data_IF_642237325957
#
_entry.id   IF_642237325957
#
_cell.length_a   1.000
_cell.length_b   1.000
_cell.length_c   1.000
_cell.angle_alpha   90.00
_cell.angle_beta   90.00
_cell.angle_gamma   90.00
#
_symmetry.space_group_name_H-M   'P 1'
#
loop_
_entity.id
_entity.type
_entity.pdbx_description
1 polymer ?
#
# COMPACT_ATOMS: atom_id res chain seq x y z
N UNK A 1 -11.08 9.77 -19.25
CA UNK A 1 -11.23 8.30 -18.74
C UNK A 1 -11.46 8.28 -17.43
N UNK A 2 -12.81 8.58 -17.11
CA UNK A 2 -13.01 8.39 -15.48
C UNK A 2 -12.97 7.18 -14.82
N UNK A 3 -12.25 6.85 -13.58
CA UNK A 3 -12.68 6.07 -13.18
C UNK A 3 -13.96 6.12 -11.91
N UNK A 4 -14.29 5.02 -12.43
CA UNK A 4 -15.79 4.57 -11.52
C UNK A 4 -15.48 3.87 -10.29
N UNK A 5 -15.37 4.21 -9.01
CA UNK A 5 -15.17 4.05 -7.42
C UNK A 5 -15.50 2.29 -7.70
N UNK A 6 -15.28 1.26 -7.20
CA UNK A 6 -15.48 -0.10 -7.06
C UNK A 6 -16.34 -0.31 -5.75
N UNK A 7 -17.45 -0.45 -5.43
CA UNK A 7 -18.79 -0.50 -4.44
C UNK A 7 -18.45 -1.90 -3.65
N UNK A 8 -17.55 -1.19 -2.53
CA UNK A 8 -17.67 -2.02 -1.55
C UNK A 8 -18.73 -2.19 -0.57
N UNK A 9 -19.95 -1.13 -0.58
CA UNK A 9 -21.22 -1.44 -0.30
C UNK A 9 -22.38 -2.84 -0.39
N UNK A 10 -21.46 -3.77 -0.66
CA UNK A 10 -22.34 -4.88 -0.31
C UNK A 10 -22.47 -5.95 0.39
N UNK A 11 -21.28 -6.41 1.27
CA UNK A 11 -21.37 -7.04 1.94
C UNK A 11 -22.17 -7.10 3.44
N UNK A 12 -22.70 -5.76 3.95
CA UNK A 12 -23.01 -5.46 5.10
C UNK A 12 -24.76 -5.82 5.35
N UNK A 13 -25.17 -6.36 4.42
CA UNK A 13 -26.29 -6.86 4.61
C UNK A 13 -26.92 -8.00 5.20
N UNK A 14 -25.99 -9.06 5.11
CA UNK A 14 -26.25 -10.31 5.97
C UNK A 14 -25.71 -10.47 7.51
N UNK A 15 -25.91 -10.02 8.12
CA UNK A 15 -24.92 -10.22 9.47
C UNK A 15 -26.47 -9.12 10.34
N UNK A 16 -27.67 -9.43 10.31
CA UNK A 16 -28.57 -8.97 11.26
C UNK A 16 -29.32 -9.84 11.87
N UNK A 17 -29.13 -10.80 12.71
CA UNK A 17 -29.73 -11.29 13.57
C UNK A 17 -29.00 -12.05 14.64
N UNK A 18 -28.78 -10.97 15.63
CA UNK A 18 -29.06 -11.26 16.69
C UNK A 18 -28.59 -10.45 17.68
N UNK A 19 -29.66 -9.70 18.54
CA UNK A 19 -29.20 -8.57 19.36
C UNK A 19 -28.70 -9.06 20.58
N UNK A 20 -27.47 -8.10 20.80
CA UNK A 20 -26.63 -7.88 22.32
C UNK A 20 -27.01 -6.39 22.50
N UNK A 21 -27.41 -6.14 23.43
CA UNK A 21 -27.64 -4.51 23.64
C UNK A 21 -26.02 -4.06 23.51
N UNK A 22 -25.50 -3.20 23.05
CA UNK A 22 -24.00 -2.67 22.97
C UNK A 22 -24.18 -1.67 23.44
N UNK A 23 -23.46 -1.20 24.92
CA UNK A 23 -23.21 -0.28 25.27
C UNK A 23 -21.94 0.67 24.12
N UNK A 24 -22.56 1.73 23.75
CA UNK A 24 -21.86 3.10 23.81
C UNK A 24 -19.73 2.40 22.64
N UNK A 25 -20.26 1.60 21.81
CA UNK A 25 -19.06 0.92 21.09
C UNK A 25 -18.67 2.34 19.90
N UNK A 26 -19.39 3.35 20.12
CA UNK A 26 -19.53 4.58 18.77
C UNK A 26 -17.91 5.27 19.15
N UNK A 27 -17.44 5.65 20.07
CA UNK A 27 -16.26 6.17 20.79
C UNK A 27 -14.81 5.20 20.58
N UNK A 28 -14.91 3.77 20.34
CA UNK A 28 -13.96 3.21 19.71
C UNK A 28 -13.86 3.00 18.42
N UNK A 29 -14.91 2.51 18.04
CA UNK A 29 -14.61 2.31 16.25
C UNK A 29 -14.19 3.80 15.67
N UNK A 30 -14.56 5.14 16.51
CA UNK A 30 -14.42 6.51 16.10
C UNK A 30 -12.78 6.46 16.12
N UNK A 31 -12.27 6.05 17.48
CA UNK A 31 -10.55 5.89 17.57
C UNK A 31 -9.88 4.84 16.32
N UNK A 32 -10.28 4.10 16.14
CA UNK A 32 -9.54 3.27 15.38
C UNK A 32 -9.56 3.68 14.03
N UNK A 33 -10.88 3.87 13.42
CA UNK A 33 -10.88 4.94 12.33
C UNK A 33 -10.08 5.80 12.18
N UNK A 34 -10.00 6.56 13.11
CA UNK A 34 -8.76 7.83 13.28
C UNK A 34 -7.39 7.14 12.93
N UNK A 35 -7.22 6.09 13.94
CA UNK A 35 -5.42 5.38 13.76
C UNK A 35 -5.41 4.68 12.57
N UNK A 36 -6.46 3.81 11.94
CA UNK A 36 -6.20 3.30 10.42
C UNK A 36 -5.83 4.59 9.79
N UNK A 37 -6.91 5.56 9.78
CA UNK A 37 -6.84 6.28 8.40
C UNK A 37 -5.20 7.42 8.60
N UNK A 38 -4.90 7.56 9.83
CA UNK A 38 -3.68 8.34 10.61
C UNK A 38 -2.48 7.31 9.17
N UNK A 39 -3.06 6.28 9.33
CA UNK A 39 -1.95 5.07 9.21
C UNK A 39 -1.54 5.10 7.93
N UNK A 40 -3.03 4.52 7.08
CA UNK A 40 -3.07 4.96 5.75
C UNK A 40 -2.43 6.20 5.26
N UNK A 41 -2.53 7.49 5.85
CA UNK A 41 -2.22 8.84 4.92
C UNK A 41 -0.69 8.74 5.54
N UNK A 42 -0.27 8.38 6.40
CA UNK A 42 0.94 8.23 6.76
C UNK A 42 1.66 7.41 5.76
N UNK A 43 1.79 6.43 5.75
CA UNK A 43 2.28 5.60 4.67
C UNK A 43 2.49 5.38 3.14
N UNK A 44 0.82 5.75 2.48
CA UNK A 44 0.53 6.07 1.64
C UNK A 44 0.96 7.25 0.71
N UNK A 45 1.40 7.92 1.82
CA UNK A 45 2.16 9.56 1.62
C UNK A 45 3.59 9.21 1.23
N UNK A 46 4.14 8.04 1.94
CA UNK A 46 5.57 8.03 2.48
C UNK A 46 6.01 7.17 1.27
N UNK A 47 5.32 6.03 1.08
CA UNK A 47 5.96 5.06 -0.30
C UNK A 47 5.71 6.22 -1.93
N UNK A 48 4.42 6.92 -1.60
CA UNK A 48 4.63 7.80 -2.98
C UNK A 48 5.02 8.55 -3.17
N UNK A 49 5.44 9.49 -1.77
CA UNK A 49 6.27 10.17 -2.29
C UNK A 49 8.04 9.64 -2.57
N UNK A 50 8.25 8.42 -1.87
CA UNK A 50 9.57 7.85 -2.17
C UNK A 50 9.62 7.61 -3.48
N UNK A 51 8.91 6.70 -4.10
CA UNK A 51 8.70 6.20 -5.36
C UNK A 51 8.72 7.70 -6.24
N UNK A 52 8.23 8.55 -5.52
CA UNK A 52 8.06 10.16 -7.10
C UNK A 52 9.69 10.57 -6.66
N UNK A 53 10.30 11.09 -5.52
CA UNK A 53 11.85 11.31 -5.42
C UNK A 53 12.45 10.79 -6.40
N UNK A 54 12.74 9.21 -6.55
CA UNK A 54 13.62 8.36 -6.98
C UNK A 54 13.26 8.44 -8.60
N UNK A 55 12.25 9.09 -9.11
CA UNK A 55 11.78 9.09 -10.47
C UNK A 55 12.31 10.18 -10.52
N UNK A 56 12.18 11.60 -9.63
CA UNK A 56 12.65 13.24 -10.31
C UNK A 56 14.21 12.89 -9.74
N UNK A 57 14.64 12.22 -9.10
CA UNK A 57 16.51 12.17 -8.96
C UNK A 57 16.78 11.96 -10.07
N UNK A 58 15.96 10.37 -10.61
CA UNK A 58 16.57 9.82 -12.46
C UNK A 58 16.34 11.17 -13.55
N UNK A 59 14.92 11.73 -13.36
CA UNK A 59 15.09 12.59 -14.49
C UNK A 59 15.92 13.97 -14.55
N UNK A 60 16.49 14.20 -12.99
CA UNK A 60 17.05 15.62 -12.96
C UNK A 60 18.48 15.14 -13.63
N UNK A 61 18.98 13.76 -13.22
CA UNK A 61 20.16 13.05 -13.71
C UNK A 61 20.43 13.04 -15.18
N UNK A 62 19.31 12.87 -16.13
CA UNK A 62 19.02 12.50 -17.41
C UNK A 62 18.85 14.24 -18.01
N UNK A 63 18.22 15.24 -17.28
CA UNK A 63 18.45 16.46 -17.79
C UNK A 63 19.91 17.17 -17.31
N UNK A 64 20.63 16.64 -16.43
CA UNK A 64 21.89 17.30 -16.52
C UNK A 64 23.11 16.12 -17.68
N UNK A 65 22.68 15.09 -17.97
CA UNK A 65 23.13 14.53 -19.28
C UNK A 65 22.84 15.36 -20.69
N UNK A 66 21.61 15.47 -20.38
CA UNK A 66 21.05 15.86 -21.72
C UNK A 66 21.78 17.72 -22.01
N UNK A 67 22.12 18.35 -20.69
CA UNK A 67 22.67 19.43 -21.52
C UNK A 67 24.11 19.77 -21.12
N UNK A 68 24.40 18.96 -20.66
CA UNK A 68 26.43 18.43 -20.81
C UNK A 68 26.46 18.35 -22.28
N UNK A 69 25.91 17.17 -22.71
CA UNK A 69 25.90 16.58 -24.42
C UNK A 69 25.65 17.90 -25.40
N UNK A 70 24.11 18.85 -24.97
CA UNK A 70 24.00 20.21 -25.85
C UNK A 70 25.14 21.02 -25.64
N UNK A 71 25.43 21.25 -24.43
CA UNK A 71 27.09 22.24 -24.59
C UNK A 71 27.64 21.74 -24.96
N UNK A 72 28.59 20.62 -25.00
CA UNK A 72 29.20 19.93 -25.64
C UNK A 72 29.23 20.12 -27.58
N UNK A 73 27.88 19.92 -27.54
CA UNK A 73 27.71 19.87 -28.97
C UNK A 73 27.76 21.21 -29.85
N UNK A 74 27.29 22.35 -29.01
CA UNK A 74 27.77 23.71 -29.66
C UNK A 74 29.25 23.75 -29.15
N UNK A 75 29.76 23.45 -28.45
CA UNK A 75 31.81 23.88 -28.73
C UNK A 75 32.12 23.29 -30.05
N UNK A 76 31.56 21.95 -30.62
CA UNK A 76 32.16 21.31 -31.31
C UNK A 76 31.80 22.06 -33.08
N UNK A 77 30.21 22.80 -32.58
CA UNK A 77 29.61 23.47 -33.87
C UNK A 77 30.90 24.94 -33.91
N UNK A 78 31.04 25.23 -32.66
CA UNK A 78 31.85 26.24 -32.54
C UNK A 78 33.30 26.31 -33.56
N UNK A 79 34.12 24.84 -33.26
CA UNK A 79 35.52 24.61 -33.61
C UNK A 79 35.27 23.75 -35.20
N UNK A 80 33.88 23.15 -35.37
CA UNK A 80 33.62 23.71 -37.04
C UNK A 80 33.67 24.27 -37.65
N UNK A 81 32.89 25.70 -37.22
CA UNK A 81 32.65 26.60 -38.03
C UNK A 81 34.11 27.81 -38.23
N UNK A 82 35.06 27.66 -37.11
CA UNK A 82 36.67 27.99 -37.36
C UNK A 82 37.46 27.33 -38.58
N UNK A 83 36.89 25.92 -38.24
CA UNK A 83 37.89 24.80 -39.50
C UNK A 83 37.09 25.38 -41.05
N UNK A 84 35.65 25.87 -40.94
CA UNK A 84 35.59 25.98 -42.54
C UNK A 84 36.26 27.12 -42.91
N UNK A 85 35.90 28.27 -41.62
CA UNK A 85 36.58 29.71 -41.80
C UNK A 85 37.91 29.43 -42.77
N UNK A 86 39.15 28.80 -41.70
CA UNK A 86 40.42 28.06 -41.83
C UNK A 86 40.03 27.54 -43.19
N UNK A 87 39.77 26.88 -43.72
CA UNK A 87 39.83 25.98 -45.11
C UNK A 87 39.48 27.30 -46.17
N UNK A 88 38.73 28.28 -45.71
CA UNK A 88 38.51 29.08 -46.69
C UNK A 88 38.87 30.18 -46.89
N UNK A 89 40.07 30.55 -46.02
CA UNK A 89 41.43 31.09 -46.33
C UNK A 89 42.17 30.71 -47.11
N UNK A 90 42.47 29.36 -46.12
CA UNK A 90 43.76 28.36 -47.14
C UNK A 90 43.14 28.27 -48.15
N UNK A 91 42.26 28.04 -49.29
CA UNK A 91 42.04 28.36 -50.84
C UNK A 91 42.19 29.73 -51.45
N UNK A 92 42.27 30.53 -50.56
CA UNK A 92 42.97 32.03 -51.19
C UNK A 92 44.25 32.23 -50.62
N UNK A 93 44.80 31.21 -49.99
CA UNK A 93 46.32 32.00 -49.73
C UNK A 93 47.23 30.91 -50.89
N UNK A 94 48.17 31.65 -51.51
CA UNK A 94 49.12 30.84 -52.29
C UNK A 94 50.43 29.99 -51.19
N UNK A 95 50.74 28.85 -51.44
CA UNK A 95 51.32 27.73 -51.18
C UNK A 95 52.90 28.43 -50.83
N UNK A 96 53.12 29.42 -51.58
CA UNK A 96 54.76 30.33 -51.31
C UNK A 96 54.44 31.17 -50.64
N UNK A 97 53.26 31.48 -49.64
CA UNK A 97 53.08 32.72 -48.34
C UNK A 97 53.87 31.78 -47.57
N UNK A 98 54.24 32.45 -46.58
CA UNK A 98 54.68 32.19 -44.95
C UNK A 98 53.09 31.81 -43.91
N UNK A 99 52.35 32.58 -44.37
CA UNK A 99 50.92 32.81 -44.19
C UNK A 99 50.21 30.99 -44.15
N UNK A 100 50.61 30.56 -45.48
CA UNK A 100 49.90 29.40 -45.67
C UNK A 100 50.55 28.12 -44.42
N UNK A 101 51.83 28.03 -44.24
CA UNK A 101 52.04 27.59 -43.25
C UNK A 101 51.59 27.93 -42.07
N UNK A 102 51.42 28.40 -41.40
CA UNK A 102 50.67 29.33 -40.20
C UNK A 102 49.02 28.52 -40.05
N UNK A 103 48.36 28.99 -41.23
CA UNK A 103 47.25 28.50 -41.84
C UNK A 103 46.83 26.89 -41.36
N UNK A 104 48.06 25.65 -41.98
CA UNK A 104 47.97 24.67 -42.19
C UNK A 104 48.30 24.07 -40.38
N UNK A 105 49.37 24.80 -39.57
CA UNK A 105 49.30 24.33 -38.69
C UNK A 105 48.04 24.44 -37.70
N UNK A 106 47.59 25.45 -37.69
CA UNK A 106 46.22 26.37 -37.27
C UNK A 106 45.46 24.97 -37.48
N UNK A 107 45.09 24.56 -39.01
CA UNK A 107 43.98 24.03 -39.12
C UNK A 107 44.19 22.22 -38.32
N UNK A 108 45.71 21.54 -38.61
CA UNK A 108 46.14 20.53 -37.85
C UNK A 108 45.43 20.73 -36.17
N UNK A 109 45.76 22.39 -35.90
CA UNK A 109 45.42 22.00 -34.00
C UNK A 109 43.62 22.21 -34.36
N UNK A 110 43.23 22.45 -35.03
CA UNK A 110 41.63 22.54 -34.70
C UNK A 110 41.52 20.92 -35.11
N UNK A 111 41.73 20.61 -35.60
CA UNK A 111 40.93 19.04 -36.51
C UNK A 111 41.23 18.13 -35.31
N UNK A 112 42.80 18.02 -34.48
CA UNK A 112 43.09 17.81 -33.34
C UNK A 112 41.95 17.89 -32.02
N UNK A 113 41.63 19.27 -31.58
CA UNK A 113 40.62 19.46 -31.23
C UNK A 113 39.33 19.57 -31.31
N UNK A 114 38.85 19.14 -32.59
CA UNK A 114 37.54 18.29 -33.25
C UNK A 114 37.47 17.25 -32.49
N UNK A 115 38.59 16.22 -33.10
CA UNK A 115 38.55 14.95 -32.64
C UNK A 115 38.18 14.22 -31.20
N UNK A 116 38.90 15.03 -30.35
CA UNK A 116 39.00 15.34 -28.76
C UNK A 116 38.02 15.88 -28.29
N UNK A 117 37.18 16.48 -29.00
CA UNK A 117 35.85 17.39 -28.60
C UNK A 117 34.45 15.75 -29.06
N UNK A 118 35.26 15.37 -29.87
CA UNK A 118 34.09 14.28 -30.19
C UNK A 118 34.05 12.72 -29.44
N UNK A 119 35.16 12.81 -28.97
CA UNK A 119 35.30 11.53 -28.10
C UNK A 119 34.57 11.57 -26.81
N UNK A 120 34.59 13.03 -26.19
CA UNK A 120 33.64 13.62 -24.73
C UNK A 120 32.68 13.52 -24.89
N UNK A 121 31.92 14.02 -26.50
CA UNK A 121 30.87 14.11 -26.89
C UNK A 121 29.75 12.47 -27.03
N UNK A 122 31.10 11.59 -27.35
CA UNK A 122 30.22 9.69 -27.51
C UNK A 122 30.20 9.73 -26.03
N UNK A 123 31.10 9.74 -25.25
CA UNK A 123 31.05 9.47 -23.98
C UNK A 123 30.06 10.18 -23.15
N UNK A 124 29.95 11.15 -23.41
CA UNK A 124 28.43 12.21 -22.89
C UNK A 124 27.16 11.57 -23.74
N UNK A 125 27.17 11.45 -24.55
CA UNK A 125 25.79 10.40 -25.50
C UNK A 125 25.75 9.00 -24.94
N UNK A 126 26.94 8.02 -24.63
CA UNK A 126 26.88 7.20 -24.05
C UNK A 126 26.19 7.70 -22.42
N UNK A 127 26.93 8.48 -21.44
CA UNK A 127 26.04 8.29 -20.46
C UNK A 127 24.53 8.97 -20.26
N UNK A 128 24.07 9.97 -21.09
CA UNK A 128 22.88 9.86 -21.26
C UNK A 128 21.85 8.76 -21.65
N UNK A 129 22.47 8.04 -22.53
CA UNK A 129 21.89 6.87 -22.60
C UNK A 129 21.26 5.97 -21.60
N UNK A 130 22.83 5.76 -20.72
CA UNK A 130 22.12 5.14 -19.74
C UNK A 130 21.75 5.58 -18.54
N UNK A 131 21.91 7.12 -18.56
CA UNK A 131 20.47 7.91 -17.89
C UNK A 131 18.95 7.44 -18.07
N UNK A 132 18.74 7.74 -19.49
CA UNK A 132 17.52 7.42 -19.66
C UNK A 132 16.75 6.01 -19.68
N UNK A 133 17.76 4.86 -19.69
CA UNK A 133 17.93 3.51 -19.30
C UNK A 133 17.27 3.17 -17.97
N UNK A 134 17.61 3.64 -17.15
CA UNK A 134 18.03 3.79 -15.80
C UNK A 134 16.49 4.46 -15.60
N UNK A 135 16.43 5.61 -16.03
CA UNK A 135 14.83 6.35 -15.52
C UNK A 135 14.05 5.34 -16.21
N UNK A 136 13.83 4.68 -17.46
CA UNK A 136 12.93 3.72 -18.28
C UNK A 136 12.62 2.77 -17.33
N UNK A 137 13.84 2.05 -16.78
CA UNK A 137 13.68 0.62 -16.19
C UNK A 137 12.86 1.23 -14.83
N UNK A 138 13.30 2.52 -13.97
CA UNK A 138 12.31 3.29 -13.10
C UNK A 138 11.30 3.27 -13.19
N UNK A 139 10.90 3.62 -14.39
CA UNK A 139 9.51 3.96 -14.72
C UNK A 139 8.46 2.73 -14.92
N UNK A 140 9.14 1.40 -15.52
CA UNK A 140 8.38 0.16 -15.63
C UNK A 140 8.17 -0.22 -14.59
N UNK A 141 9.09 -0.59 -13.24
CA UNK A 141 9.31 -1.09 -12.31
C UNK A 141 8.51 -0.82 -11.36
N UNK A 142 7.95 0.66 -11.29
CA UNK A 142 7.09 1.65 -11.18
C UNK A 142 5.49 1.13 -11.39
N UNK A 143 5.22 0.98 -12.44
CA UNK A 143 4.23 0.43 -13.40
C UNK A 143 4.02 -0.97 -12.92
N UNK A 144 4.93 -1.82 -12.74
CA UNK A 144 5.07 -3.38 -12.47
C UNK A 144 4.61 -3.55 -10.83
N UNK A 145 5.10 -2.90 -10.30
CA UNK A 145 4.89 -2.33 -8.59
C UNK A 145 2.92 -2.22 -8.64
N UNK A 146 2.78 -1.56 -9.39
CA UNK A 146 1.19 -0.27 -9.44
C UNK A 146 0.55 -2.08 -9.72
N UNK A 147 0.99 -3.12 -9.88
CA UNK A 147 0.12 -4.44 -10.57
C UNK A 147 0.43 -5.86 -9.53
N UNK A 148 1.54 -5.35 -8.82
CA UNK A 148 1.51 -6.12 -7.85
C UNK A 148 0.42 -5.59 -6.59
N UNK A 149 0.20 -4.51 -6.27
CA UNK A 149 -0.68 -3.72 -5.30
C UNK A 149 -1.88 -4.26 -5.16
N UNK A 150 -1.98 -4.99 -6.48
CA UNK A 150 -3.68 -5.81 -6.04
C UNK A 150 -3.53 -6.83 -5.26
N UNK A 151 -2.41 -7.50 -4.62
CA UNK A 151 -1.84 -8.16 -3.63
C UNK A 151 -1.89 -7.85 -2.10
N UNK A 152 -1.70 -6.65 -2.24
CA UNK A 152 -1.79 -6.40 -0.83
C UNK A 152 -3.40 -6.49 -0.11
N UNK A 153 -4.04 -6.63 -0.80
CA UNK A 153 -5.56 -6.74 -0.22
C UNK A 153 -5.74 -8.20 0.13
N UNK A 154 -4.43 -8.81 -0.58
CA UNK A 154 -4.41 -10.83 0.10
C UNK A 154 -4.11 -10.50 1.82
N UNK A 155 -3.21 -9.92 2.43
CA UNK A 155 -2.94 -9.82 3.59
C UNK A 155 -3.89 -8.63 4.75
N UNK A 156 -4.29 -7.82 4.31
CA UNK A 156 -5.59 -7.37 4.74
C UNK A 156 -6.62 -8.33 5.71
N UNK A 157 -7.28 -9.07 4.42
CA UNK A 157 -7.70 -10.13 4.83
C UNK A 157 -7.20 -11.41 6.15
N UNK A 158 -6.07 -12.00 6.30
CA UNK A 158 -5.66 -12.61 6.54
C UNK A 158 -5.24 -11.94 8.04
N UNK A 159 -4.79 -10.65 8.25
CA UNK A 159 -4.43 -10.21 9.59
C UNK A 159 -6.01 -9.38 9.70
N UNK A 160 -7.11 -8.94 9.27
CA UNK A 160 -8.82 -9.15 9.36
C UNK A 160 -8.80 -10.13 10.22
N UNK A 161 -8.69 -11.09 10.10
CA UNK A 161 -9.17 -12.62 10.25
C UNK A 161 -8.33 -12.71 11.71
N UNK A 162 -7.06 -12.86 11.28
CA UNK A 162 -5.93 -13.12 12.72
C UNK A 162 -6.84 -12.14 14.28
N UNK A 163 -6.84 -10.70 13.91
CA UNK A 163 -7.36 -9.73 14.73
C UNK A 163 -8.71 -10.10 15.53
N UNK A 164 -9.40 -10.78 14.40
CA UNK A 164 -10.62 -11.19 14.41
C UNK A 164 -11.08 -12.03 15.85
N UNK A 165 -10.00 -13.09 15.46
CA UNK A 165 -10.43 -14.06 16.31
C UNK A 165 -10.01 -14.23 17.38
N UNK A 166 -9.50 -13.23 17.65
CA UNK A 166 -8.44 -12.91 18.69
C UNK A 166 -9.19 -12.14 19.96
N UNK A 167 -10.01 -11.12 18.94
CA UNK A 167 -11.24 -10.35 19.55
C UNK A 167 -12.21 -11.29 20.06
N UNK A 168 -12.49 -11.93 19.13
CA UNK A 168 -13.77 -13.30 19.38
C UNK A 168 -13.14 -14.08 20.30
N UNK A 169 -12.05 -14.75 20.74
CA UNK A 169 -11.46 -15.47 22.04
C UNK A 169 -11.91 -14.83 23.21
N UNK A 170 -11.69 -13.01 23.15
CA UNK A 170 -11.33 -12.36 24.33
C UNK A 170 -13.12 -11.93 24.66
N UNK A 171 -13.78 -11.84 23.43
CA UNK A 171 -15.12 -11.71 23.53
C UNK A 171 -15.87 -12.44 24.18
N UNK A 172 -15.87 -13.41 23.96
CA UNK A 172 -16.46 -14.57 24.31
C UNK A 172 -16.71 -15.31 25.87
N UNK A 173 -14.89 -15.28 26.21
CA UNK A 173 -14.48 -14.91 27.65
C UNK A 173 -14.57 -14.14 28.74
N UNK A 174 -15.23 -13.03 28.41
CA UNK A 174 -15.66 -11.83 29.40
C UNK A 174 -16.93 -12.28 29.50
N UNK A 175 -18.08 -12.40 28.40
CA UNK A 175 -19.57 -12.75 28.11
C UNK A 175 -19.61 -13.66 28.55
N UNK A 176 -18.73 -15.03 28.82
CA UNK A 176 -19.21 -16.29 30.02
C UNK A 176 -19.15 -16.01 31.70
N UNK A 177 -17.91 -14.92 31.53
CA UNK A 177 -18.04 -14.58 33.19
C UNK A 177 -19.73 -13.43 33.67
N UNK A 178 -19.77 -12.75 32.90
CA UNK A 178 -21.04 -11.89 32.59
C UNK A 178 -22.18 -12.63 33.39
N UNK A 179 -22.50 -13.84 31.98
CA UNK A 179 -23.54 -14.54 32.23
C UNK A 179 -23.41 -15.25 33.50
N UNK A 180 -22.66 -15.54 33.76
CA UNK A 180 -22.39 -16.68 35.01
C UNK A 180 -22.71 -15.83 36.38
N UNK A 181 -22.40 -14.83 36.34
CA UNK A 181 -22.73 -13.88 37.36
C UNK A 181 -24.34 -13.46 37.51
N UNK A 182 -24.61 -12.86 36.34
CA UNK A 182 -26.41 -12.73 36.04
C UNK A 182 -27.08 -13.98 36.51
N UNK A 183 -26.78 -15.32 35.82
CA UNK A 183 -27.40 -16.42 36.65
C UNK A 183 -27.37 -16.75 37.95
N UNK A 184 -25.85 -16.44 38.41
CA UNK A 184 -26.06 -16.49 39.71
C UNK A 184 -26.52 -14.92 40.92
N UNK A 185 -26.99 -14.15 40.00
CA UNK A 185 -27.99 -12.94 40.83
C UNK A 185 -28.83 -13.35 40.70
N UNK A 186 -29.94 -14.28 39.49
CA UNK A 186 -31.19 -14.55 39.46
C UNK A 186 -31.70 -15.63 40.19
N UNK A 187 -30.36 -16.36 40.63
CA UNK A 187 -30.68 -17.43 41.78
C UNK A 187 -31.27 -16.91 43.05
N UNK A 188 -32.39 -16.71 43.49
CA UNK A 188 -32.91 -16.65 44.85
C UNK A 188 -31.87 -17.87 45.25
N UNK A 189 -31.13 -17.31 46.69
CA UNK A 189 -30.85 -18.46 47.17
C UNK A 189 -31.20 -19.56 46.83
N UNK A 190 -30.66 -20.78 46.97
CA UNK A 190 -31.03 -22.20 46.28
C UNK A 190 -31.89 -22.78 48.24
N UNK A 191 -32.34 -22.07 48.87
CA UNK A 191 -33.61 -22.01 50.40
C UNK A 191 -34.51 -22.07 49.59
N UNK A 192 -35.22 -21.41 48.81
CA UNK A 192 -36.25 -21.03 48.43
C UNK A 192 -37.04 -21.90 47.65
N UNK A 193 -36.14 -22.62 46.76
CA UNK A 193 -36.90 -23.82 45.83
C UNK A 193 -37.21 -25.03 46.39
N UNK A 194 -36.50 -25.04 47.39
CA UNK A 194 -36.25 -26.60 48.51
C UNK A 194 -38.05 -26.55 49.18
N UNK A 195 -37.91 -25.67 49.75
CA UNK A 195 -40.22 -25.82 50.09
C UNK A 195 -40.62 -26.02 48.64
N UNK A 196 -40.75 -25.06 47.91
CA UNK A 196 -41.45 -25.54 46.67
C UNK A 196 -41.36 -26.89 46.29
N UNK A 197 -40.29 -27.42 46.06
CA UNK A 197 -39.84 -28.96 45.78
C UNK A 197 -40.15 -30.16 46.45
N UNK A 198 -40.24 -29.35 47.89
CA UNK A 198 -40.86 -29.89 49.00
C UNK A 198 -42.31 -30.78 48.54
N UNK A 199 -43.54 -28.94 48.34
CA UNK A 199 -44.65 -29.16 48.21
C UNK A 199 -45.10 -29.57 46.83
N UNK A 200 -44.05 -29.46 45.83
CA UNK A 200 -44.87 -30.16 44.65
C UNK A 200 -44.55 -31.93 45.14
N UNK A 201 -43.69 -32.53 46.27
CA UNK A 201 -42.97 -33.95 46.30
C UNK A 201 -44.41 -34.06 47.01
N UNK A 202 -45.24 -33.28 48.17
CA UNK A 202 -46.47 -33.45 48.83
C UNK A 202 -47.20 -33.47 47.78
N UNK A 203 -48.07 -32.52 46.76
CA UNK A 203 -48.69 -32.69 45.78
C UNK A 203 -48.82 -34.03 45.14
N UNK A 204 -47.61 -34.19 44.41
CA UNK A 204 -47.66 -35.52 44.02
C UNK A 204 -48.04 -37.12 44.64
N UNK A 205 -47.03 -37.01 45.76
CA UNK A 205 -47.95 -38.43 47.09
C UNK A 205 -49.14 -38.32 47.15
N UNK A 206 -49.81 -37.01 47.50
CA UNK A 206 -51.32 -37.30 47.35
C UNK A 206 -52.19 -37.55 46.42
N UNK A 207 -51.81 -37.20 45.10
CA UNK A 207 -52.35 -37.42 43.87
C UNK A 207 -51.98 -38.86 43.58
N UNK A 208 -51.09 -39.38 44.02
CA UNK A 208 -50.73 -40.99 43.80
C UNK A 208 -51.66 -41.81 44.90
N UNK A 209 -51.76 -41.08 45.73
CA UNK A 209 -52.74 -41.97 47.03
C UNK A 209 -54.27 -42.13 46.64
N UNK A 210 -54.79 -40.75 45.57
CA UNK A 210 -56.46 -40.33 45.53
C UNK A 210 -56.03 -41.42 44.17
N UNK A 211 -55.13 -41.97 43.33
CA UNK A 211 -55.74 -42.26 42.51
C UNK A 211 -55.11 -44.13 42.56
N UNK A 212 -54.27 -44.04 43.14
CA UNK A 212 -54.26 -45.60 43.85
C UNK A 212 -55.38 -45.96 44.47
N UNK A 213 -56.65 -45.09 45.55
CA UNK A 213 -57.79 -45.39 46.03
C UNK A 213 -58.67 -45.58 44.71
N UNK A 214 -58.76 -44.78 43.77
CA UNK A 214 -59.60 -45.22 43.01
C UNK A 214 -59.23 -46.12 41.92
N UNK A 215 -58.25 -46.40 41.59
CA UNK A 215 -57.72 -47.53 40.52
C UNK A 215 -58.24 -49.02 41.29
N UNK A 216 -57.51 -48.63 42.82
CA UNK A 216 -57.81 -50.42 43.99
C UNK A 216 -59.26 -50.45 44.46
N UNK A 217 -60.03 -49.29 44.82
CA UNK A 217 -60.79 -49.63 45.65
C UNK A 217 -62.36 -49.48 45.05
N UNK A 218 -62.54 -49.95 44.09
CA UNK A 218 -63.19 -49.95 42.95
C UNK A 218 -64.10 -51.75 42.46
N UNK A 219 -63.18 -52.27 43.39
CA UNK A 219 -63.15 -53.39 42.88
C UNK A 219 -63.13 -54.47 44.42
N UNK A 220 -63.61 -54.19 44.99
CA UNK A 220 -64.66 -54.94 46.29
C UNK A 220 -65.75 -54.50 46.70
N UNK A 221 -66.84 -55.63 46.50
CA UNK A 221 -67.86 -56.01 47.10
C UNK A 221 -69.24 -55.39 45.75
#
# INVERSE_FOLDING_TARGET
MKFTKPNFMRFTKYLQTTSIESKDNSSLNKAFDKIVSYYEQFIGLSEVHKARNEVNQCESNLYQAQQARREKQSEIRIVQNKLKEIHSELDRTLRGEDKYLHLITEEHAAIRKEREMMNIYEELESREREAFNVLSNKVRVSHEREREREERTKYWGLIGSLVGALLGILGTTIATELRMKHIREMIPSGQEIKPLIDEMIQIVKGSQGQVFFLIFGKNRL
#
